data_IF_673118588376
#
_entry.id   IF_673118588376
#
_cell.length_a   1.000
_cell.length_b   1.000
_cell.length_c   1.000
_cell.angle_alpha   90.00
_cell.angle_beta   90.00
_cell.angle_gamma   90.00
#
_symmetry.space_group_name_H-M   'P 1'
#
loop_
_entity.id
_entity.type
_entity.pdbx_description
1 polymer ?
#
# COMPACT_ATOMS: atom_id res chain seq x y z
N UNK A 1 -0.32 15.66 -6.80
CA UNK A 1 0.92 14.76 -6.92
C UNK A 1 1.63 14.58 -8.82
N UNK A 2 2.85 14.74 -9.20
CA UNK A 2 2.88 14.74 -10.28
C UNK A 2 2.69 13.01 -10.17
N UNK A 3 2.58 12.74 -11.54
CA UNK A 3 2.59 11.09 -12.04
C UNK A 3 3.72 10.65 -12.09
N UNK A 4 5.17 10.99 -12.24
CA UNK A 4 6.53 10.51 -11.75
C UNK A 4 6.72 9.58 -10.85
N UNK A 5 7.06 8.16 -10.77
CA UNK A 5 7.26 7.84 -9.47
C UNK A 5 8.56 8.72 -8.74
N UNK A 6 9.61 8.89 -9.24
CA UNK A 6 10.77 9.36 -9.17
C UNK A 6 10.64 10.77 -8.05
N UNK A 7 9.96 11.43 -8.76
CA UNK A 7 9.49 12.75 -8.09
C UNK A 7 8.40 12.33 -6.63
N UNK A 8 7.34 11.24 -6.68
CA UNK A 8 6.71 10.90 -5.65
C UNK A 8 7.58 10.21 -4.72
N UNK A 9 8.97 9.37 -5.14
CA UNK A 9 9.83 8.88 -4.01
C UNK A 9 10.24 9.65 -3.65
N UNK A 10 11.08 10.54 -3.95
CA UNK A 10 12.02 12.00 -3.49
C UNK A 10 11.17 12.71 -2.45
N UNK A 11 9.68 13.56 -3.01
CA UNK A 11 8.91 13.93 -1.98
C UNK A 11 8.51 13.24 -0.39
N UNK A 12 8.24 11.67 -1.20
CA UNK A 12 8.10 11.01 0.82
C UNK A 12 8.92 10.85 1.05
N UNK A 13 10.49 10.82 0.70
CA UNK A 13 11.86 10.99 1.87
C UNK A 13 12.01 11.87 2.64
N UNK A 14 11.79 12.87 1.55
CA UNK A 14 11.96 14.46 2.21
C UNK A 14 11.32 14.64 3.36
N UNK A 15 9.51 14.33 2.87
CA UNK A 15 8.72 14.73 4.02
C UNK A 15 8.81 14.08 5.40
N UNK A 16 9.54 12.57 5.13
CA UNK A 16 9.96 11.48 6.36
C UNK A 16 10.73 12.53 7.04
N UNK A 17 11.67 13.38 6.52
CA UNK A 17 12.87 13.74 7.40
C UNK A 17 12.42 14.79 7.82
N UNK A 18 11.52 15.47 6.84
CA UNK A 18 10.85 17.30 8.02
C UNK A 18 9.94 17.07 9.13
N UNK A 19 9.13 15.89 8.94
CA UNK A 19 8.10 15.67 9.94
C UNK A 19 9.05 14.55 11.24
N UNK A 20 10.17 14.09 11.34
CA UNK A 20 10.52 13.24 12.14
C UNK A 20 9.84 12.37 12.22
N UNK A 21 9.27 11.05 10.62
CA UNK A 21 8.66 10.12 10.95
C UNK A 21 9.78 9.06 11.20
N UNK A 22 9.08 8.33 11.88
CA UNK A 22 10.17 7.08 12.35
C UNK A 22 9.83 5.73 12.10
N UNK A 23 8.48 5.59 11.56
CA UNK A 23 8.06 4.16 11.91
C UNK A 23 6.34 4.36 10.20
N UNK A 24 6.98 3.54 9.05
CA UNK A 24 6.02 3.66 8.33
C UNK A 24 5.47 2.68 7.72
N UNK A 25 4.10 2.31 7.99
CA UNK A 25 2.77 1.15 8.26
C UNK A 25 2.62 1.31 6.79
N UNK A 26 3.36 -0.15 6.20
CA UNK A 26 3.05 -0.55 4.80
C UNK A 26 1.39 -1.30 4.18
N UNK A 27 0.68 -0.64 4.83
CA UNK A 27 -1.02 -0.99 3.45
C UNK A 27 -1.22 -1.88 3.16
N UNK A 28 -2.14 -2.85 2.82
CA UNK A 28 -2.86 -3.61 1.82
C UNK A 28 -4.21 -4.15 2.58
N UNK A 29 -4.82 -4.74 1.43
CA UNK A 29 -6.43 -5.60 1.62
C UNK A 29 -5.92 -6.80 1.48
N UNK A 30 -6.38 -7.78 2.45
CA UNK A 30 -6.90 -8.68 1.97
C UNK A 30 -8.14 -9.24 1.03
N UNK A 31 -8.35 -10.41 0.25
CA UNK A 31 -9.31 -10.56 -0.19
C UNK A 31 -11.05 -10.51 0.23
N UNK A 32 -11.13 -10.27 1.87
CA UNK A 32 -12.18 -10.15 2.37
C UNK A 32 -12.30 -8.55 2.32
N UNK A 33 -11.61 -7.47 2.36
CA UNK A 33 -11.43 -6.05 2.72
C UNK A 33 -10.81 -6.35 3.64
N UNK A 34 -10.25 -7.04 4.82
CA UNK A 34 -9.38 -6.08 5.78
C UNK A 34 -8.01 -5.75 5.51
N UNK A 35 -7.86 -4.26 6.13
CA UNK A 35 -6.59 -3.80 6.04
C UNK A 35 -5.51 -4.45 6.87
N UNK A 36 -4.83 -5.03 6.12
CA UNK A 36 -3.36 -5.66 6.51
C UNK A 36 -2.59 -4.51 6.93
N UNK A 37 -1.09 -4.96 7.48
CA UNK A 37 -0.17 -3.81 8.08
C UNK A 37 1.26 -4.74 8.62
N UNK A 38 2.25 -4.08 7.62
CA UNK A 38 3.43 -4.72 8.32
C UNK A 38 4.07 -3.06 8.57
N UNK A 39 4.95 -2.96 9.69
CA UNK A 39 5.29 -2.05 9.91
C UNK A 39 7.40 -1.67 9.55
N UNK A 40 7.92 -0.79 9.47
CA UNK A 40 9.32 -0.34 8.81
C UNK A 40 9.75 0.45 9.26
N UNK A 41 10.75 0.71 9.65
CA UNK A 41 11.52 1.89 10.17
C UNK A 41 11.81 3.03 8.80
N UNK A 42 11.93 4.01 9.23
CA UNK A 42 11.87 5.38 8.39
C UNK A 42 13.55 4.84 7.58
N UNK A 43 14.45 4.18 8.33
CA UNK A 43 15.77 3.87 7.01
C UNK A 43 15.42 2.74 6.34
N UNK A 44 14.56 1.99 6.39
CA UNK A 44 14.22 0.81 5.37
C UNK A 44 13.63 1.21 4.35
N UNK A 45 12.96 2.57 4.73
CA UNK A 45 12.46 3.23 3.67
C UNK A 45 12.96 3.08 2.09
N UNK A 46 13.76 3.97 2.10
CA UNK A 46 14.33 3.44 0.51
C UNK A 46 14.56 2.75 -0.17
N UNK A 47 15.00 1.19 0.40
CA UNK A 47 14.83 0.15 -0.08
C UNK A 47 13.74 -0.80 -0.48
N UNK A 48 12.86 -0.43 0.59
CA UNK A 48 11.31 -0.44 0.58
C UNK A 48 10.65 -0.35 -0.62
N UNK A 49 10.83 1.11 -1.31
CA UNK A 49 10.32 1.96 -2.20
C UNK A 49 10.82 0.97 -3.42
N UNK A 50 12.52 0.52 -3.71
CA UNK A 50 13.15 0.14 -4.62
C UNK A 50 12.46 -1.52 -4.81
N UNK A 51 12.96 -2.01 -3.71
CA UNK A 51 12.60 -3.61 -3.93
C UNK A 51 11.63 -4.21 -3.38
N UNK A 52 10.70 -3.64 -2.65
CA UNK A 52 9.46 -4.12 -1.52
C UNK A 52 9.48 -4.46 -0.59
N UNK A 53 9.28 -5.19 0.37
CA UNK A 53 9.01 -5.35 2.19
C UNK A 53 8.49 -7.14 1.64
N UNK A 54 9.41 -7.93 1.78
CA UNK A 54 8.54 -9.34 1.94
C UNK A 54 7.91 -9.85 3.04
N UNK A 55 7.26 -10.61 3.14
CA UNK A 55 6.13 -11.02 3.84
C UNK A 55 5.69 -11.88 3.99
N UNK A 56 5.22 -13.18 4.88
CA UNK A 56 4.67 -14.14 4.84
C UNK A 56 2.91 -14.44 4.49
N UNK A 57 2.73 -14.43 3.25
CA UNK A 57 1.48 -15.02 2.72
C UNK A 57 0.62 -15.85 3.52
N UNK A 58 1.36 -16.55 3.78
CA UNK A 58 0.32 -17.80 4.16
C UNK A 58 -0.66 -17.09 5.53
N UNK A 59 0.16 -16.40 6.36
CA UNK A 59 -0.58 -15.37 7.06
C UNK A 59 -1.89 -14.55 7.08
N UNK A 60 -2.30 -14.11 5.61
CA UNK A 60 -3.33 -13.54 5.12
C UNK A 60 -4.37 -14.84 4.18
N UNK A 61 -5.64 -14.30 4.57
CA UNK A 61 -6.68 -15.11 4.50
C UNK A 61 -6.70 -14.91 2.59
N UNK A 62 -6.64 -15.80 2.10
CA UNK A 62 -6.86 -16.00 0.52
C UNK A 62 -5.67 -15.93 -0.12
N UNK A 63 -5.11 -15.43 0.30
CA UNK A 63 -3.23 -15.36 -0.48
C UNK A 63 -2.83 -16.31 -0.85
N UNK A 64 -2.61 -17.18 0.07
CA UNK A 64 -2.09 -19.12 -0.51
C UNK A 64 -2.35 -19.33 0.62
N UNK A 65 -3.03 -20.66 0.36
CA UNK A 65 -2.86 -21.83 1.72
C UNK A 65 -1.76 -22.84 1.77
N UNK A 66 -1.46 -23.18 0.86
CA UNK A 66 -0.21 -24.02 0.71
C UNK A 66 1.27 -24.30 0.09
N UNK A 67 1.17 -23.30 -0.86
CA UNK A 67 2.68 -23.28 -1.56
C UNK A 67 3.57 -22.60 -1.83
N UNK A 68 3.26 -20.71 -1.63
CA UNK A 68 4.30 -19.80 -1.96
C UNK A 68 4.04 -18.88 -1.03
N UNK A 69 4.79 -19.22 0.10
CA UNK A 69 4.63 -18.35 1.75
C UNK A 69 4.87 -17.10 0.84
N UNK A 70 6.24 -16.46 0.39
CA UNK A 70 7.08 -15.11 0.36
C UNK A 70 6.36 -14.23 -0.71
N UNK A 71 6.03 -13.39 -0.29
CA UNK A 71 4.95 -12.22 -1.12
C UNK A 71 5.76 -10.95 -0.88
N UNK A 72 5.29 -9.88 -1.86
CA UNK A 72 6.59 -9.41 -1.85
C UNK A 72 5.24 -7.56 -1.67
N UNK A 73 5.40 -6.53 -0.76
CA UNK A 73 5.01 -5.47 -0.40
C UNK A 73 5.32 -4.49 -1.35
N UNK A 74 4.77 -3.76 -2.30
CA UNK A 74 5.58 -3.15 -2.89
C UNK A 74 4.83 -1.52 -2.79
N UNK A 75 5.48 -1.08 -1.84
CA UNK A 75 5.13 0.81 -1.91
C UNK A 75 4.73 1.65 -2.87
N UNK A 76 3.64 2.08 -2.60
CA UNK A 76 2.87 3.07 -3.79
C UNK A 76 3.12 4.26 -3.46
N UNK A 77 4.47 5.49 -3.61
CA UNK A 77 4.77 6.69 -2.97
C UNK A 77 3.15 7.44 -3.35
N UNK A 78 2.39 7.55 -4.27
CA UNK A 78 1.50 8.29 -4.88
C UNK A 78 0.14 8.17 -2.93
N UNK A 79 0.61 7.52 -2.40
CA UNK A 79 -0.48 7.26 -1.36
C UNK A 79 0.02 7.63 -0.19
N UNK A 80 1.02 7.99 0.05
CA UNK A 80 1.79 8.47 1.05
C UNK A 80 1.17 9.21 2.22
N UNK A 81 0.61 9.39 3.45
CA UNK A 81 0.06 9.88 4.55
C UNK A 81 0.20 9.55 5.99
N UNK A 82 0.76 11.13 6.73
CA UNK A 82 1.06 10.87 8.22
C UNK A 82 -0.09 10.43 8.45
N UNK A 83 -0.20 9.80 9.54
CA UNK A 83 -1.04 9.34 10.45
C UNK A 83 -1.29 10.92 11.73
N UNK A 84 -2.73 11.11 11.26
CA UNK A 84 -3.14 12.36 12.27
C UNK A 84 -3.09 12.02 13.86
N UNK A 85 -3.40 10.82 14.53
CA UNK A 85 -3.90 10.36 15.75
C UNK A 85 -2.71 9.79 16.01
N UNK A 86 -1.24 10.08 15.45
CA UNK A 86 -0.22 9.19 16.70
C UNK A 86 0.42 10.41 17.08
N UNK A 87 1.35 10.46 18.36
CA UNK A 87 2.24 11.37 18.46
C UNK A 87 3.03 12.24 17.54
N UNK A 88 3.29 13.41 17.41
CA UNK A 88 3.94 14.18 16.73
C UNK A 88 5.53 14.03 17.15
N UNK A 89 5.89 13.78 18.40
CA UNK A 89 7.49 12.85 18.14
C UNK A 89 7.14 11.64 17.83
N UNK A 90 8.52 11.48 16.85
CA UNK A 90 8.49 10.00 16.38
C UNK A 90 7.19 9.89 15.65
N UNK A 91 7.20 10.54 14.50
CA UNK A 91 5.47 10.37 13.68
C UNK A 91 5.62 8.92 12.98
N UNK A 92 4.42 8.35 12.54
CA UNK A 92 4.26 7.44 11.61
C UNK A 92 3.42 7.42 10.55
N UNK A 93 4.25 7.52 9.40
CA UNK A 93 2.87 7.39 8.60
C UNK A 93 2.80 6.15 7.80
N UNK A 94 1.57 6.34 6.85
CA UNK A 94 1.58 5.14 5.94
C UNK A 94 1.67 5.35 4.84
N UNK A 95 1.74 4.10 3.76
CA UNK A 95 2.08 4.06 2.32
C UNK A 95 0.77 2.36 2.11
N UNK A 96 0.34 2.52 0.92
CA UNK A 96 -0.41 1.87 0.12
C UNK A 96 0.30 0.71 -0.66
N UNK A 97 0.47 -0.78 -0.22
CA UNK A 97 1.27 -1.67 -1.44
C UNK A 97 0.23 -2.41 -2.41
N UNK A 98 1.35 -2.50 -3.84
CA UNK A 98 0.27 -3.24 -4.27
C UNK A 98 0.89 -4.94 -3.87
N UNK A 99 0.70 -6.08 -4.44
CA UNK A 99 1.23 -7.10 -3.69
C UNK A 99 1.78 -7.94 -4.94
N UNK A 100 2.60 -8.38 -5.06
CA UNK A 100 3.33 -8.99 -5.78
C UNK A 100 4.44 -10.43 -5.90
N UNK A 101 4.62 -11.39 -6.45
CA UNK A 101 5.57 -11.82 -6.73
C UNK A 101 7.06 -11.50 -6.23
N UNK A 102 7.97 -12.75 -5.67
CA UNK A 102 8.91 -12.49 -5.78
C UNK A 102 10.05 -11.93 -7.03
N UNK A 103 9.32 -12.32 -7.82
CA UNK A 103 9.68 -12.39 -9.32
C UNK A 103 9.44 -11.14 -9.93
N UNK A 104 8.62 -9.79 -9.24
CA UNK A 104 8.28 -8.80 -9.61
C UNK A 104 6.72 -8.91 -10.15
N UNK A 105 5.90 -10.22 -10.22
CA UNK A 105 4.76 -9.92 -11.38
C UNK A 105 3.91 -9.80 -10.14
N UNK A 106 2.95 -9.66 -10.37
CA UNK A 106 1.75 -8.77 -9.87
C UNK A 106 0.99 -10.43 -9.30
N UNK A 107 0.62 -10.14 -7.53
CA UNK A 107 -0.32 -11.13 -7.21
C UNK A 107 -1.27 -11.05 -7.67
N UNK A 108 -2.37 -12.35 -8.73
CA UNK A 108 -3.23 -12.15 -8.75
C UNK A 108 -4.45 -11.93 -7.77
N UNK A 109 -4.08 -12.31 -7.11
CA UNK A 109 -5.57 -12.39 -5.67
C UNK A 109 -5.32 -10.88 -4.96
N UNK A 110 -4.60 -10.15 -4.89
CA UNK A 110 -4.36 -8.79 -4.57
C UNK A 110 -5.72 -7.88 -5.12
N UNK A 111 -6.48 -7.99 -4.35
CA UNK A 111 -7.71 -6.73 -4.47
C UNK A 111 -7.65 -5.26 -5.18
N UNK A 112 -6.46 -4.58 -4.77
CA UNK A 112 -6.10 -3.21 -5.71
C UNK A 112 -5.59 -3.69 -6.84
N UNK A 113 -4.84 -4.58 -7.41
CA UNK A 113 -4.47 -5.25 -8.57
C UNK A 113 -5.51 -5.42 -9.23
N UNK A 114 -6.76 -5.59 -9.14
CA UNK A 114 -7.79 -6.23 -9.61
C UNK A 114 -8.81 -5.36 -9.90
N UNK A 115 -8.73 -4.19 -9.10
CA UNK A 115 -9.66 -3.02 -9.50
C UNK A 115 -8.33 -2.35 -10.86
N UNK A 116 -7.60 -2.07 -10.59
CA UNK A 116 -6.37 -1.42 -11.94
C UNK A 116 -6.60 -2.02 -12.82
N UNK A 117 -6.95 -3.10 -12.99
CA UNK A 117 -7.12 -4.22 -14.66
C UNK A 117 -8.54 -3.70 -15.15
N UNK A 118 -9.32 -3.77 -14.23
CA UNK A 118 -10.61 -3.53 -14.70
C UNK A 118 -10.86 -1.77 -14.67
N UNK A 119 -9.99 -1.37 -14.40
CA UNK A 119 -10.03 0.19 -14.76
C UNK A 119 -9.02 0.11 -16.24
N UNK A 120 -8.34 -0.07 -16.20
CA UNK A 120 -7.45 -0.41 -17.84
C UNK A 120 -8.25 -0.53 -18.68
N UNK A 121 -9.46 -2.07 -18.18
CA UNK A 121 -10.38 -1.94 -19.54
C UNK A 121 -11.23 -1.50 -19.83
N UNK A 122 -11.63 -0.44 -18.44
CA UNK A 122 -12.81 0.49 -18.83
C UNK A 122 -11.99 1.56 -19.83
N UNK A 123 -10.85 2.24 -19.63
CA UNK A 123 -9.88 3.10 -19.94
C UNK A 123 -9.70 2.64 -21.87
N UNK A 124 -9.41 1.44 -22.11
CA UNK A 124 -9.32 1.06 -23.27
C UNK A 124 -10.60 0.70 -23.93
N UNK A 125 -11.41 0.98 -23.50
CA UNK A 125 -13.24 1.29 -23.98
C UNK A 125 -13.05 2.44 -24.08
N UNK A 126 -12.71 3.48 -23.65
CA UNK A 126 -12.84 5.15 -23.42
C UNK A 126 -13.82 5.72 -22.83
N UNK A 127 -13.62 4.88 -21.07
CA UNK A 127 -14.61 5.23 -20.65
C UNK A 127 -13.77 6.02 -19.15
N UNK A 128 -14.28 6.44 -18.54
CA UNK A 128 -13.75 7.24 -17.30
C UNK A 128 -14.65 6.35 -16.10
N UNK A 129 -14.18 6.16 -15.14
CA UNK A 129 -14.44 5.68 -13.78
C UNK A 129 -14.37 6.37 -12.65
N UNK A 130 -15.65 6.92 -12.22
CA UNK A 130 -15.96 7.68 -10.48
C UNK A 130 -16.84 6.87 -9.79
N UNK A 131 -16.24 6.96 -8.47
CA UNK A 131 -17.11 6.51 -7.33
C UNK A 131 -17.10 7.65 -6.64
N UNK A 132 -18.37 7.69 -5.64
CA UNK A 132 -18.55 8.19 -4.60
C UNK A 132 -18.97 7.64 -3.25
N UNK A 133 -18.33 6.56 -2.32
CA UNK A 133 -18.73 6.09 -1.23
C UNK A 133 -19.70 6.48 0.19
N UNK A 134 -20.49 6.27 0.08
CA UNK A 134 -21.33 6.72 1.00
C UNK A 134 -21.17 5.58 2.48
N UNK A 135 -20.77 5.57 3.41
CA UNK A 135 -19.70 4.97 4.51
C UNK A 135 -20.52 5.09 5.59
N UNK A 136 -21.86 4.43 5.85
CA UNK A 136 -23.19 4.55 7.28
C UNK A 136 -21.79 3.66 8.23
N UNK A 137 -22.05 3.96 9.45
CA UNK A 137 -20.96 3.87 10.85
C UNK A 137 -21.86 4.06 11.91
N UNK A 138 -21.78 2.73 12.46
CA UNK A 138 -22.91 2.72 14.28
C UNK A 138 -21.18 3.44 15.13
N UNK A 139 -21.92 3.88 16.33
CA UNK A 139 -21.08 3.64 17.42
C UNK A 139 -21.23 3.56 18.74
N UNK A 140 -20.87 2.60 19.50
CA UNK A 140 -22.06 2.12 20.18
C UNK A 140 -20.83 1.99 22.08
N UNK A 141 -22.05 2.45 22.59
CA UNK A 141 -21.64 2.96 24.05
C UNK A 141 -20.84 1.44 24.82
#
# INVERSE_FOLDING_TARGET
MSDDPSESRAYVLQTCREHDVKFIRLWFSDILGSLKSVAITVEELPEALEEGVGFDGSSIEGFARIDESDMMAMPDPTTFAILPWRPTERRVARIFCDITHPDGSSFEGDPRFVLRRNLQRAADLHYTFYVGPELEYFYFA
#
